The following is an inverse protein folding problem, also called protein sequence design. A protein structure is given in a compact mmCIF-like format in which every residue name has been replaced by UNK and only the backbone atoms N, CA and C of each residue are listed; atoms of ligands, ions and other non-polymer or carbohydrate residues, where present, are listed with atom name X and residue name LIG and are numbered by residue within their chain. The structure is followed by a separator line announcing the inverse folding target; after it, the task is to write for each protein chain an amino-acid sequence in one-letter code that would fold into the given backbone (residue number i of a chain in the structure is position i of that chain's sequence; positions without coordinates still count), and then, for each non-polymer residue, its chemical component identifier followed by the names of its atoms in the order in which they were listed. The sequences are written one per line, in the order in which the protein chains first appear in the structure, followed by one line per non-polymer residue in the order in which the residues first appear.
data_IF_600125117023
#
_entry.id   IF_600125117023
#
_cell.length_a   1.000
_cell.length_b   1.000
_cell.length_c   1.000
_cell.angle_alpha   90.00
_cell.angle_beta   90.00
_cell.angle_gamma   90.00
#
_symmetry.space_group_name_H-M   'P 1'
#
loop_
_entity.id
_entity.type
_entity.pdbx_description
1 polymer ?
#
# COMPACT_ATOMS: atom_id res chain seq x y z
N UNK A 1 19.58 -28.46 -4.33
CA UNK A 1 17.95 -29.03 -3.57
C UNK A 1 17.83 -28.92 -2.24
N UNK A 2 17.34 -27.17 -2.02
CA UNK A 2 17.75 -26.86 -0.38
C UNK A 2 16.62 -27.78 0.03
N UNK A 3 17.02 -28.65 1.87
CA UNK A 3 15.80 -29.19 2.36
C UNK A 3 14.66 -28.50 2.86
N UNK A 4 13.91 -29.34 2.85
CA UNK A 4 12.41 -28.72 3.08
C UNK A 4 12.34 -28.42 4.80
N UNK A 5 12.82 -28.21 5.63
CA UNK A 5 13.32 -27.85 6.88
C UNK A 5 14.04 -26.67 6.76
N UNK A 6 14.69 -26.08 6.00
CA UNK A 6 15.04 -24.97 5.65
C UNK A 6 14.12 -23.75 5.38
N UNK A 7 13.65 -24.26 4.43
CA UNK A 7 12.34 -23.31 3.24
C UNK A 7 11.59 -23.43 4.37
N UNK A 8 11.26 -24.25 5.46
CA UNK A 8 9.71 -23.93 6.51
C UNK A 8 10.59 -22.44 7.57
N UNK A 9 11.54 -22.99 7.66
CA UNK A 9 12.06 -21.87 8.84
C UNK A 9 11.84 -20.94 8.61
N UNK A 10 12.33 -20.41 7.36
CA UNK A 10 12.87 -19.24 6.93
C UNK A 10 11.10 -18.74 6.34
N UNK A 11 9.97 -19.37 6.24
CA UNK A 11 8.56 -18.60 6.36
C UNK A 11 8.63 -18.39 7.67
N UNK A 12 8.66 -19.17 8.32
CA UNK A 12 8.05 -18.96 9.84
C UNK A 12 8.79 -17.65 10.82
N UNK A 13 10.02 -17.64 10.29
CA UNK A 13 10.59 -16.51 10.84
C UNK A 13 10.16 -14.64 9.90
N UNK A 14 9.94 -14.97 8.67
CA UNK A 14 9.24 -13.85 7.88
C UNK A 14 7.80 -13.55 8.33
N UNK A 15 7.25 -14.65 8.83
CA UNK A 15 5.64 -14.36 9.41
C UNK A 15 5.74 -13.92 11.03
N UNK A 16 6.46 -14.35 11.75
CA UNK A 16 7.02 -13.71 13.09
C UNK A 16 7.40 -11.99 12.76
N UNK A 17 8.43 -12.05 12.44
CA UNK A 17 9.09 -10.66 11.76
C UNK A 17 7.93 -9.99 11.41
N UNK A 18 7.40 -10.29 10.70
CA UNK A 18 5.61 -9.53 10.08
C UNK A 18 4.77 -8.78 11.22
N UNK A 19 4.92 -10.29 11.91
CA UNK A 19 3.72 -10.01 13.02
C UNK A 19 4.15 -8.72 14.40
N UNK A 20 5.52 -9.32 14.41
CA UNK A 20 6.74 -8.03 15.53
C UNK A 20 6.37 -6.63 15.25
N UNK A 21 6.80 -6.13 13.24
CA UNK A 21 7.19 -5.15 13.19
C UNK A 21 5.39 -4.06 13.16
N UNK A 22 4.41 -5.22 12.72
CA UNK A 22 2.64 -4.72 13.23
C UNK A 22 2.07 -4.49 14.49
N UNK A 23 2.67 -5.27 15.25
CA UNK A 23 2.70 -5.28 17.01
C UNK A 23 3.09 -3.98 16.85
N UNK A 24 4.29 -3.39 17.44
CA UNK A 24 5.20 -2.52 17.33
C UNK A 24 4.56 -1.09 16.60
N UNK A 25 4.40 -1.12 15.34
CA UNK A 25 3.54 -0.01 14.51
C UNK A 25 2.19 0.50 15.72
N UNK A 26 1.52 -0.72 15.87
CA UNK A 26 -0.17 -0.77 16.54
C UNK A 26 0.33 -0.53 18.04
N UNK A 27 1.17 -0.64 18.49
CA UNK A 27 1.19 -0.46 19.94
C UNK A 27 1.95 1.01 20.38
N UNK A 28 3.05 1.54 19.21
CA UNK A 28 3.58 3.09 19.45
C UNK A 28 2.46 3.74 18.71
N UNK A 29 1.40 3.94 17.99
CA UNK A 29 0.50 4.47 17.70
C UNK A 29 -0.56 4.43 18.70
N UNK A 30 -1.06 3.41 19.54
CA UNK A 30 -1.61 3.12 20.64
C UNK A 30 -1.64 4.04 21.64
N UNK A 31 -0.44 3.52 22.25
CA UNK A 31 0.58 4.85 23.31
C UNK A 31 0.68 6.18 22.87
N UNK A 32 1.05 6.58 21.76
CA UNK A 32 0.60 8.03 21.33
C UNK A 32 -0.92 8.72 21.52
N UNK A 33 -1.87 7.55 21.15
CA UNK A 33 -2.94 8.68 21.28
C UNK A 33 -3.46 8.01 23.15
N UNK A 34 -3.14 7.27 23.50
CA UNK A 34 -3.74 7.25 25.02
C UNK A 34 -3.21 8.15 26.47
N UNK A 35 -1.76 8.64 25.83
CA UNK A 35 -0.55 9.52 26.28
C UNK A 35 -1.45 10.55 26.02
N UNK A 36 -2.03 11.27 25.08
CA UNK A 36 -2.95 12.27 24.71
C UNK A 36 -4.41 12.63 25.36
N UNK A 37 -4.53 11.16 25.55
CA UNK A 37 -6.30 11.04 26.60
C UNK A 37 -5.51 11.25 28.16
N UNK A 38 -5.01 10.96 28.40
CA UNK A 38 -3.70 10.56 29.76
C UNK A 38 -3.39 11.86 30.08
N UNK A 39 -2.92 12.39 29.39
CA UNK A 39 -2.43 14.24 29.71
C UNK A 39 -4.11 14.80 29.80
N UNK A 40 -4.88 15.22 28.58
CA UNK A 40 -6.22 15.50 28.98
C UNK A 40 -7.08 14.82 30.36
N UNK A 41 -7.57 14.27 30.25
CA UNK A 41 -7.93 13.41 31.81
C UNK A 41 -7.26 14.40 33.23
N UNK A 42 -5.68 14.15 33.20
CA UNK A 42 -5.13 15.08 34.07
C UNK A 42 -5.86 16.25 34.29
N UNK A 43 -5.50 16.73 33.24
CA UNK A 43 -5.67 18.29 32.90
C UNK A 43 -7.61 18.82 33.77
N UNK A 44 -8.15 18.11 32.76
CA UNK A 44 -9.51 17.73 33.26
C UNK A 44 -9.90 17.40 34.89
N UNK A 45 -9.06 16.57 35.19
CA UNK A 45 -9.46 16.36 36.67
C UNK A 45 -8.85 17.55 37.32
N UNK A 46 -7.34 18.00 37.70
CA UNK A 46 -7.02 19.28 37.68
C UNK A 46 -7.58 20.46 37.40
N UNK A 47 -8.62 20.59 36.85
CA UNK A 47 -9.13 21.98 36.76
C UNK A 47 -10.69 21.85 37.67
N UNK A 48 -11.16 20.62 37.50
CA UNK A 48 -12.46 20.28 38.29
C UNK A 48 -12.90 19.81 39.59
N UNK A 49 -11.50 18.96 39.97
CA UNK A 49 -11.40 18.41 41.02
C UNK A 49 -10.23 19.52 42.50
N UNK A 50 -11.07 20.22 43.82
CA UNK A 50 -10.27 20.77 44.26
C UNK A 50 -8.93 19.98 45.05
N UNK A 51 -9.56 18.61 45.36
CA UNK A 51 -8.82 17.36 46.24
C UNK A 51 -7.32 16.82 45.23
N UNK A 52 -7.63 17.32 43.96
CA UNK A 52 -6.41 16.27 42.83
C UNK A 52 -5.89 17.23 42.63
N UNK A 53 -5.98 18.74 42.73
CA UNK A 53 -4.86 19.64 42.52
C UNK A 53 -3.44 20.28 43.65
N UNK A 54 -4.21 19.55 45.19
CA UNK A 54 -3.27 19.47 46.30
C UNK A 54 -2.38 18.21 46.25
N UNK A 55 -2.35 17.23 44.88
CA UNK A 55 -1.94 15.69 45.38
C UNK A 55 -0.64 16.31 44.69
N UNK A 56 0.46 15.10 45.20
CA UNK A 56 1.65 14.72 44.52
C UNK A 56 1.85 14.81 42.40
N UNK A 57 2.91 15.69 42.54
CA UNK A 57 3.31 15.73 40.99
C UNK A 57 3.51 14.15 40.26
N UNK A 58 4.10 13.41 41.22
CA UNK A 58 4.18 11.92 40.77
C UNK A 58 2.68 11.17 40.42
N UNK A 59 1.64 11.33 41.49
CA UNK A 59 0.51 10.45 40.96
C UNK A 59 -0.24 11.20 39.42
N UNK A 60 0.17 12.11 39.15
CA UNK A 60 -0.36 13.21 37.66
C UNK A 60 0.09 12.30 36.59
N UNK A 61 2.16 12.12 36.87
CA UNK A 61 3.09 12.00 36.21
C UNK A 61 2.20 9.79 36.13
N UNK A 62 2.24 9.00 37.00
CA UNK A 62 1.63 7.33 36.69
C UNK A 62 0.57 7.25 36.75
N UNK A 63 -0.94 8.71 36.19
CA UNK A 63 -1.59 7.98 35.45
C UNK A 63 -1.42 8.32 34.19
N UNK A 64 -0.64 9.31 33.52
CA UNK A 64 -0.29 9.67 32.16
C UNK A 64 0.59 7.97 31.70
N UNK A 65 1.55 7.64 32.35
CA UNK A 65 2.03 6.66 32.46
C UNK A 65 0.88 5.60 32.13
N UNK A 66 0.76 5.43 33.26
CA UNK A 66 -0.38 3.73 33.48
C UNK A 66 -1.02 4.45 31.86
N UNK A 67 -1.67 5.40 31.53
CA UNK A 67 -2.71 5.26 29.91
C UNK A 67 -1.86 5.20 29.08
N UNK A 68 -0.46 6.00 28.81
CA UNK A 68 0.31 5.26 27.72
C UNK A 68 0.73 3.66 28.06
N UNK A 69 0.64 3.06 29.16
CA UNK A 69 1.09 1.59 29.04
C UNK A 69 -0.24 0.62 28.44
N UNK A 70 -1.12 1.28 28.94
CA UNK A 70 -2.70 0.44 28.61
C UNK A 70 -2.88 0.80 27.34
N UNK A 71 -2.74 1.69 26.33
CA UNK A 71 -3.03 2.65 24.85
C UNK A 71 -1.47 1.48 24.35
N UNK A 72 -0.48 1.25 24.87
CA UNK A 72 0.54 0.78 24.01
C UNK A 72 -0.14 -1.11 23.69
N UNK A 73 -0.71 -1.54 25.13
CA UNK A 73 -1.39 -3.35 24.82
C UNK A 73 -2.31 -3.01 23.76
N UNK A 74 -3.28 -2.24 23.99
CA UNK A 74 -4.75 -2.07 23.56
C UNK A 74 -4.08 -1.71 22.05
N UNK A 75 -3.35 -1.03 21.79
CA UNK A 75 -3.12 -1.08 19.89
C UNK A 75 -2.73 -1.79 19.81
N UNK A 76 -1.24 -2.68 20.37
CA UNK A 76 -0.96 -3.76 19.66
C UNK A 76 -1.65 -5.38 19.68
N UNK A 77 -2.61 -5.38 20.33
CA UNK A 77 -3.29 -6.80 20.50
C UNK A 77 -4.75 -6.35 18.96
N UNK A 78 -5.03 -4.96 18.81
CA UNK A 78 -5.65 -4.83 17.83
C UNK A 78 -5.50 -4.73 16.55
N UNK A 79 -3.99 -4.43 16.09
CA UNK A 79 -3.16 -4.41 15.19
C UNK A 79 -2.94 -6.57 14.71
N UNK A 80 -2.74 -7.10 15.81
CA UNK A 80 -2.87 -8.13 15.70
C UNK A 80 -4.15 -9.41 14.90
N UNK A 81 -5.00 -8.96 15.90
CA UNK A 81 -6.56 -9.33 15.25
C UNK A 81 -7.06 -8.54 14.07
N UNK A 82 -6.69 -7.93 13.67
CA UNK A 82 -6.75 -6.72 12.29
C UNK A 82 -6.09 -8.18 11.40
N UNK A 83 -4.40 -8.27 11.34
CA UNK A 83 -3.45 -9.08 10.95
C UNK A 83 -4.61 -10.28 10.48
N UNK A 84 -4.68 -10.66 11.39
CA UNK A 84 -5.56 -12.22 11.71
C UNK A 84 -6.32 -12.52 11.05
N UNK A 85 -7.63 -11.37 11.20
CA UNK A 85 -8.73 -11.28 10.28
C UNK A 85 -8.44 -11.45 8.69
N UNK A 86 -7.55 -10.04 8.33
CA UNK A 86 -7.17 -9.89 6.93
C UNK A 86 -6.83 -10.98 6.35
N UNK A 87 -5.88 -12.12 7.29
CA UNK A 87 -5.36 -13.39 6.54
C UNK A 87 -6.69 -14.42 6.46
N UNK A 88 -7.25 -14.39 7.10
CA UNK A 88 -8.46 -15.31 7.20
C UNK A 88 -9.40 -15.15 5.90
N UNK A 89 -9.74 -13.25 5.76
CA UNK A 89 -10.38 -13.20 4.88
C UNK A 89 -9.66 -13.76 3.34
N UNK A 90 -8.28 -13.28 3.15
CA UNK A 90 -7.80 -13.49 2.20
C UNK A 90 -8.14 -14.92 1.85
N UNK A 91 -7.66 -15.74 2.58
CA UNK A 91 -8.10 -17.22 2.61
C UNK A 91 -9.41 -17.80 2.39
N UNK A 92 -9.72 -16.95 3.23
CA UNK A 92 -11.50 -17.19 2.18
C UNK A 92 -12.35 -16.72 1.01
N UNK A 93 -11.20 -15.59 0.46
CA UNK A 93 -11.57 -15.44 -0.85
C UNK A 93 -11.18 -16.24 -1.87
N UNK A 94 -9.88 -16.56 -1.44
CA UNK A 94 -9.58 -17.75 -2.20
C UNK A 94 -10.55 -18.86 -2.41
N UNK A 95 -10.88 -19.47 -1.37
CA UNK A 95 -11.50 -20.42 -1.15
C UNK A 95 -12.81 -20.50 -1.79
N UNK A 96 -13.37 -18.76 -1.89
CA UNK A 96 -15.17 -18.41 -2.60
C UNK A 96 -14.68 -18.54 -4.24
N UNK A 97 -13.51 -17.82 -4.48
CA UNK A 97 -12.84 -18.10 -6.30
C UNK A 97 -12.75 -19.48 -6.48
N UNK A 98 -12.12 -19.79 -5.68
CA UNK A 98 -11.94 -21.90 -5.97
C UNK A 98 -13.45 -22.53 -6.32
N UNK A 99 -14.88 -22.16 -5.19
CA UNK A 99 -15.67 -22.26 -5.53
C UNK A 99 -16.67 -22.19 -6.54
N UNK A 100 -16.29 -21.07 -6.62
CA UNK A 100 -17.40 -20.20 -8.34
C UNK A 100 -16.19 -20.57 -9.80
N UNK A 101 -15.38 -20.95 -9.29
CA UNK A 101 -14.70 -21.82 -10.43
C UNK A 101 -15.00 -23.07 -10.69
N UNK A 102 -15.05 -23.93 -9.89
CA UNK A 102 -15.29 -25.21 -9.76
C UNK A 102 -16.44 -26.06 -10.36
N UNK A 103 -17.74 -24.16 -10.09
CA UNK A 103 -19.06 -25.01 -9.59
C UNK A 103 -19.36 -24.20 -11.38
N UNK A 104 -18.67 -23.35 -12.29
CA UNK A 104 -18.92 -22.69 -13.25
C UNK A 104 -18.39 -24.06 -14.21
N UNK A 105 -17.24 -24.99 -13.76
CA UNK A 105 -16.47 -26.24 -14.82
C UNK A 105 -17.77 -27.70 -14.16
N UNK A 106 -19.08 -27.30 -13.40
CA UNK A 106 -19.93 -28.08 -13.26
C UNK A 106 -19.28 -29.17 -11.95
N UNK A 107 -18.23 -29.19 -11.32
CA UNK A 107 -17.34 -30.30 -10.72
C UNK A 107 -17.55 -29.75 -9.31
N UNK A 108 -18.00 -30.60 -8.26
CA UNK A 108 -18.37 -30.53 -7.10
C UNK A 108 -16.79 -30.11 -6.07
N UNK A 109 -16.84 -28.77 -5.55
CA UNK A 109 -15.67 -28.15 -5.25
C UNK A 109 -14.85 -29.05 -3.72
N UNK A 110 -14.68 -30.33 -3.93
CA UNK A 110 -14.07 -31.21 -2.71
C UNK A 110 -12.80 -30.68 -2.68
N UNK A 111 -12.11 -30.87 -1.44
CA UNK A 111 -10.53 -30.62 -0.99
C UNK A 111 -9.39 -30.74 -2.04
N UNK A 112 -9.85 -32.01 -2.76
CA UNK A 112 -8.93 -32.37 -3.77
C UNK A 112 -9.12 -31.71 -4.84
N UNK A 113 -9.72 -30.80 -5.21
CA UNK A 113 -10.28 -30.58 -6.68
C UNK A 113 -9.73 -29.11 -6.40
N UNK A 114 -9.95 -28.42 -5.12
CA UNK A 114 -9.11 -27.34 -4.56
C UNK A 114 -8.46 -27.34 -4.87
N UNK A 115 -7.64 -27.67 -4.16
CA UNK A 115 -5.84 -28.33 -4.55
C UNK A 115 -5.23 -28.26 -6.13
N UNK A 116 -6.09 -29.25 -6.65
CA UNK A 116 -6.02 -29.07 -7.89
C UNK A 116 -6.13 -27.72 -8.52
N UNK A 117 -7.42 -27.32 -8.78
CA UNK A 117 -7.31 -25.44 -8.79
C UNK A 117 -6.12 -24.76 -7.93
N UNK A 118 -5.81 -24.57 -7.66
CA UNK A 118 -4.68 -24.20 -6.75
C UNK A 118 -3.17 -24.18 -7.17
N UNK A 119 -2.97 -25.47 -7.63
CA UNK A 119 -1.45 -26.03 -8.10
C UNK A 119 -2.09 -25.31 -9.74
N UNK A 120 -2.76 -25.74 -10.23
CA UNK A 120 -3.24 -25.24 -11.99
C UNK A 120 -3.01 -23.45 -11.88
N UNK A 121 -3.72 -22.76 -11.38
CA UNK A 121 -3.36 -21.33 -10.55
C UNK A 121 -1.87 -20.61 -10.27
N UNK A 122 -1.34 -21.97 -9.39
CA UNK A 122 0.28 -21.07 -9.32
C UNK A 122 0.98 -21.48 -10.39
N UNK A 123 0.44 -22.54 -11.27
CA UNK A 123 1.33 -23.31 -12.25
C UNK A 123 1.32 -21.99 -13.70
N UNK A 124 0.04 -21.33 -13.87
CA UNK A 124 -0.46 -20.23 -14.77
C UNK A 124 -0.14 -18.57 -13.99
N UNK A 125 0.36 -18.66 -12.87
CA UNK A 125 1.15 -17.77 -12.59
C UNK A 125 2.70 -17.91 -13.26
N UNK A 126 2.88 -19.16 -12.69
CA UNK A 126 4.93 -19.20 -13.02
C UNK A 126 4.59 -18.94 -14.54
N UNK A 127 4.05 -19.84 -15.48
CA UNK A 127 4.13 -19.88 -16.43
C UNK A 127 3.96 -18.19 -17.31
N UNK A 128 2.92 -17.32 -16.80
CA UNK A 128 2.56 -15.63 -17.09
C UNK A 128 3.66 -15.31 -16.58
N UNK A 129 4.25 -15.06 -15.41
CA UNK A 129 5.40 -14.16 -15.18
C UNK A 129 6.83 -14.73 -15.68
N UNK A 130 7.46 -16.20 -16.29
CA UNK A 130 8.43 -16.05 -17.02
C UNK A 130 8.09 -16.08 -18.62
N UNK A 131 7.05 -15.80 -19.24
CA UNK A 131 6.59 -15.06 -20.29
C UNK A 131 6.45 -13.45 -20.49
N UNK A 132 6.15 -12.96 -19.21
CA UNK A 132 5.99 -11.21 -18.74
C UNK A 132 8.27 -10.87 -19.10
N UNK A 133 8.72 -12.15 -18.35
CA UNK A 133 10.16 -11.58 -18.15
C UNK A 133 11.22 -12.04 -19.31
N UNK A 134 10.48 -12.91 -20.53
CA UNK A 134 11.14 -13.06 -21.44
C UNK A 134 10.67 -12.17 -22.73
N UNK A 135 9.46 -11.68 -22.47
CA UNK A 135 9.35 -10.39 -23.31
C UNK A 135 9.67 -8.95 -22.94
N UNK A 136 10.25 -8.73 -21.49
CA UNK A 136 10.92 -7.79 -21.21
C UNK A 136 12.56 -7.42 -21.60
N UNK A 137 13.22 -9.32 -21.37
CA UNK A 137 14.41 -9.37 -21.74
C UNK A 137 14.42 -9.33 -23.38
N UNK A 138 13.65 -9.65 -24.36
CA UNK A 138 13.16 -9.48 -25.75
C UNK A 138 13.84 -7.79 -26.14
N UNK A 139 13.08 -7.13 -25.01
CA UNK A 139 12.61 -5.81 -25.51
C UNK A 139 14.22 -5.33 -25.42
N UNK A 140 14.98 -5.83 -24.67
CA UNK A 140 16.71 -5.42 -23.64
C UNK A 140 17.76 -5.33 -25.07
N UNK A 141 17.54 -6.58 -25.71
CA UNK A 141 18.42 -7.07 -26.81
C UNK A 141 18.29 -5.89 -27.99
N UNK A 142 17.31 -5.06 -28.16
CA UNK A 142 17.07 -4.16 -29.35
C UNK A 142 17.33 -2.37 -28.94
N UNK A 143 18.27 -1.89 -28.82
CA UNK A 143 18.38 -0.35 -29.20
C UNK A 143 18.33 0.46 -27.27
N UNK A 144 19.48 1.36 -27.29
CA UNK A 144 19.26 2.11 -26.04
C UNK A 144 18.55 2.93 -26.05
N UNK A 145 17.09 2.84 -25.63
CA UNK A 145 16.32 4.08 -24.90
C UNK A 145 15.83 3.94 -23.48
N UNK A 146 16.31 5.38 -23.45
CA UNK A 146 16.63 5.73 -21.54
C UNK A 146 15.33 5.75 -20.79
N UNK A 147 14.43 4.95 -19.79
CA UNK A 147 13.65 5.06 -19.17
C UNK A 147 13.15 5.84 -17.85
N UNK A 148 13.04 7.11 -18.48
CA UNK A 148 11.95 8.01 -17.76
C UNK A 148 10.98 8.10 -18.19
N UNK A 149 10.09 6.81 -16.80
CA UNK A 149 8.73 6.75 -16.27
C UNK A 149 8.12 7.56 -15.97
N UNK A 150 7.81 8.33 -16.56
CA UNK A 150 6.30 9.61 -15.77
C UNK A 150 5.17 8.53 -15.43
N UNK A 151 4.80 8.37 -14.54
CA UNK A 151 3.28 7.47 -14.17
C UNK A 151 2.30 8.22 -13.55
N UNK A 152 1.24 8.62 -14.18
CA UNK A 152 0.30 9.68 -14.03
C UNK A 152 -1.16 8.14 -13.32
N UNK A 153 -1.20 8.99 -12.12
CA UNK A 153 -2.37 7.89 -11.02
C UNK A 153 -3.47 9.35 -11.08
N UNK A 154 -4.80 8.48 -11.82
CA UNK A 154 -6.34 8.87 -11.88
C UNK A 154 -6.76 8.18 -11.14
N UNK A 155 -6.79 8.30 -9.76
CA UNK A 155 -7.92 7.51 -8.58
C UNK A 155 -9.31 8.01 -8.84
N UNK A 156 -10.20 6.87 -9.43
CA UNK A 156 -11.26 7.07 -9.03
C UNK A 156 -11.85 6.69 -7.91
N UNK A 157 -12.43 7.28 -7.11
CA UNK A 157 -12.94 6.62 -5.48
C UNK A 157 -14.37 6.61 -5.15
N UNK A 158 -15.19 5.84 -5.26
CA UNK A 158 -16.52 5.60 -4.74
C UNK A 158 -16.23 5.53 -2.67
N UNK A 159 -17.20 6.32 -1.99
CA UNK A 159 -17.53 6.97 -0.64
C UNK A 159 -17.16 5.56 -0.38
N UNK A 160 -15.83 5.12 0.42
CA UNK A 160 -16.11 3.54 1.54
C UNK A 160 -14.73 2.69 1.77
N UNK A 161 -14.19 1.95 0.22
CA UNK A 161 -13.93 0.59 0.39
C UNK A 161 -12.75 1.47 0.24
N UNK A 162 -11.37 0.57 0.45
CA UNK A 162 -9.83 0.93 0.62
C UNK A 162 -9.40 1.26 -0.56
N UNK A 163 -8.28 1.49 -0.84
CA UNK A 163 -7.41 1.99 -1.94
C UNK A 163 -6.92 0.77 -2.84
N UNK A 164 -7.43 0.38 -3.80
CA UNK A 164 -6.78 -0.19 -4.59
C UNK A 164 -5.99 0.00 -5.81
N UNK A 165 -4.36 0.07 -5.23
CA UNK A 165 -3.86 0.19 -7.03
C UNK A 165 -4.02 -0.15 -8.03
N UNK A 166 -4.45 1.04 -9.64
CA UNK A 166 -4.31 0.30 -10.38
C UNK A 166 -3.21 1.47 -11.66
N UNK A 167 -1.81 0.10 -12.23
CA UNK A 167 -0.77 1.12 -12.52
C UNK A 167 -1.04 1.35 -13.95
N UNK A 168 -0.66 2.09 -14.87
CA UNK A 168 -1.32 2.12 -16.55
C UNK A 168 0.35 2.33 -16.98
N UNK A 169 0.94 1.42 -17.96
CA UNK A 169 2.14 1.51 -18.70
C UNK A 169 2.07 2.89 -19.34
N UNK A 170 3.09 3.45 -19.63
CA UNK A 170 3.67 4.63 -20.48
C UNK A 170 3.81 3.99 -21.82
N UNK A 171 3.39 2.62 -22.82
CA UNK A 171 3.17 2.43 -23.86
C UNK A 171 1.57 2.51 -24.40
N UNK A 172 0.56 2.92 -23.74
CA UNK A 172 -0.76 3.46 -24.23
C UNK A 172 -0.37 4.57 -24.25
N UNK A 173 -0.13 5.63 -23.57
CA UNK A 173 0.23 6.99 -24.38
C UNK A 173 1.48 7.25 -25.52
N UNK A 174 1.88 6.43 -26.00
CA UNK A 174 3.22 6.92 -26.56
C UNK A 174 2.39 6.69 -28.11
N UNK A 175 1.20 5.87 -28.58
CA UNK A 175 0.64 5.82 -29.65
C UNK A 175 -0.57 6.74 -29.93
N UNK A 176 -0.32 7.79 -28.92
CA UNK A 176 -1.38 8.88 -28.84
C UNK A 176 -0.50 10.10 -29.17
N UNK A 177 0.92 10.37 -28.83
CA UNK A 177 1.88 11.27 -28.50
C UNK A 177 2.08 12.24 -30.00
N UNK A 178 1.55 11.70 -31.56
CA UNK A 178 1.32 12.29 -32.19
C UNK A 178 0.53 13.54 -32.37
N UNK A 179 -0.34 13.86 -31.37
CA UNK A 179 -1.47 15.04 -30.91
C UNK A 179 -1.03 15.39 -29.87
N UNK A 180 0.11 16.42 -30.06
CA UNK A 180 0.87 16.77 -28.48
C UNK A 180 0.14 17.98 -27.77
N UNK A 181 -0.49 18.62 -28.36
CA UNK A 181 -1.34 20.04 -27.69
C UNK A 181 -2.68 19.38 -27.45
N UNK A 182 -3.18 18.62 -28.06
CA UNK A 182 -5.33 18.25 -27.98
C UNK A 182 -5.03 17.16 -26.24
N UNK A 183 -3.52 16.50 -25.82
CA UNK A 183 -3.57 15.88 -25.10
C UNK A 183 -3.69 16.46 -23.82
N UNK A 184 -2.83 17.48 -23.03
CA UNK A 184 -2.72 17.99 -22.06
C UNK A 184 -4.47 18.88 -22.34
N UNK A 185 -4.99 19.57 -23.24
CA UNK A 185 -6.57 19.90 -22.68
C UNK A 185 -7.28 18.31 -22.61
N UNK A 186 -7.16 17.65 -23.29
CA UNK A 186 -7.77 16.88 -22.84
C UNK A 186 -7.47 15.84 -21.07
N UNK A 187 -6.34 16.06 -20.70
CA UNK A 187 -6.22 15.41 -19.25
C UNK A 187 -6.37 16.75 -18.22
N UNK A 188 -6.52 17.94 -18.61
CA UNK A 188 -6.72 19.16 -17.62
C UNK A 188 -8.73 18.86 -18.10
N UNK A 189 -9.10 18.97 -19.09
CA UNK A 189 -10.66 18.59 -18.86
C UNK A 189 -11.22 17.32 -18.04
N UNK A 190 -10.28 16.53 -18.06
CA UNK A 190 -10.40 14.76 -17.08
C UNK A 190 -10.34 15.52 -15.36
N UNK A 191 -9.69 15.99 -15.12
CA UNK A 191 -9.47 16.81 -14.13
C UNK A 191 -10.49 17.61 -13.32
N UNK A 192 -10.82 18.30 -14.36
CA UNK A 192 -11.63 19.47 -14.16
C UNK A 192 -13.39 18.57 -13.80
N UNK A 193 -13.83 18.09 -14.26
CA UNK A 193 -14.73 17.22 -14.77
C UNK A 193 -14.92 15.88 -13.10
N UNK A 194 -13.88 15.80 -12.89
CA UNK A 194 -13.24 14.37 -11.58
C UNK A 194 -13.81 15.68 -10.81
N UNK A 195 -13.08 16.87 -10.43
CA UNK A 195 -13.49 18.10 -9.26
C UNK A 195 -14.66 18.27 -9.59
N UNK A 196 -15.75 18.68 -10.38
CA UNK A 196 -17.24 18.72 -10.42
C UNK A 196 -17.71 17.53 -9.68
N UNK A 197 -18.00 16.48 -9.43
CA UNK A 197 -18.33 15.11 -9.19
C UNK A 197 -17.82 15.27 -8.18
N UNK A 198 -17.01 15.94 -7.42
CA UNK A 198 -16.23 16.01 -5.80
C UNK A 198 -15.47 15.15 -5.25
N UNK A 199 -14.85 14.76 -6.57
CA UNK A 199 -14.11 13.48 -6.40
C UNK A 199 -12.30 14.64 -6.00
N UNK A 200 -11.59 13.68 -5.15
CA UNK A 200 -10.40 14.70 -4.31
C UNK A 200 -9.19 13.50 -5.53
N UNK A 201 -8.50 14.41 -6.69
CA UNK A 201 -7.62 13.67 -7.22
C UNK A 201 -5.97 14.85 -6.58
N UNK A 202 -5.42 13.79 -6.31
CA UNK A 202 -3.78 13.81 -6.32
C UNK A 202 -2.86 13.51 -7.40
N UNK A 203 -2.33 14.75 -7.69
CA UNK A 203 -0.98 13.95 -8.58
C UNK A 203 0.40 14.05 -7.84
N UNK A 204 0.95 12.82 -7.49
CA UNK A 204 2.16 13.10 -7.05
C UNK A 204 3.22 12.54 -8.27
N UNK A 205 3.95 13.87 -8.23
CA UNK A 205 5.14 14.31 -9.45
C UNK A 205 5.93 13.61 -8.63
N UNK A 206 6.99 12.63 -8.41
CA UNK A 206 7.90 11.99 -7.50
C UNK A 206 9.01 12.73 -7.89
N UNK A 207 9.81 14.00 -6.92
CA UNK A 207 10.68 15.30 -6.73
C UNK A 207 11.72 14.22 -7.64
N UNK A 208 12.27 13.19 -7.67
CA UNK A 208 13.19 12.91 -8.49
C UNK A 208 13.03 13.05 -10.36
N UNK A 209 11.98 13.06 -10.80
CA UNK A 209 11.54 13.43 -12.17
C UNK A 209 11.63 14.63 -12.45
N UNK A 210 11.02 16.28 -11.54
CA UNK A 210 11.50 17.35 -11.72
C UNK A 210 12.54 17.62 -11.48
N UNK A 211 13.66 16.91 -10.56
CA UNK A 211 15.25 17.11 -10.62
C UNK A 211 15.91 17.04 -11.73
N UNK A 212 15.56 15.60 -12.88
CA UNK A 212 15.97 15.42 -13.88
C UNK A 212 15.79 16.08 -15.51
N UNK A 213 14.06 16.60 -14.99
CA UNK A 213 13.91 17.70 -16.24
C UNK A 213 14.29 18.89 -16.01
N UNK A 214 15.46 19.53 -15.03
CA UNK A 214 15.43 20.69 -14.65
C UNK A 214 16.97 20.33 -15.04
N UNK A 215 17.99 19.26 -14.94
CA UNK A 215 18.93 19.62 -15.14
C UNK A 215 19.15 19.29 -17.24
N UNK A 216 17.59 18.71 -17.77
CA UNK A 216 17.83 18.39 -19.25
C UNK A 216 17.30 19.75 -19.98
N UNK A 217 17.15 20.65 -18.99
CA UNK A 217 16.55 22.08 -19.58
C UNK A 217 17.76 22.90 -19.71
N UNK A 218 18.53 22.39 -18.46
CA UNK A 218 20.04 23.45 -17.98
C UNK A 218 20.91 23.31 -19.34
N UNK A 219 21.03 21.59 -19.60
CA UNK A 219 21.78 21.18 -20.75
C UNK A 219 21.56 21.87 -22.16
N UNK A 220 19.95 21.87 -22.31
CA UNK A 220 19.41 22.56 -23.90
C UNK A 220 19.73 23.91 -24.02
N UNK A 221 19.93 24.31 -22.83
CA UNK A 221 19.84 26.07 -22.44
C UNK A 221 21.26 26.78 -23.10
N UNK A 222 22.53 25.02 -22.94
CA UNK A 222 23.98 25.50 -22.51
C UNK A 222 24.15 25.18 -23.85
N UNK A 223 23.42 24.24 -24.98
CA UNK A 223 23.82 23.66 -26.34
C UNK A 223 23.15 25.02 -27.45
N UNK A 224 22.38 25.82 -26.99
CA UNK A 224 21.12 26.73 -27.31
C UNK A 224 22.26 28.07 -27.02
N UNK A 225 22.65 28.34 -26.39
CA UNK A 225 23.91 29.25 -25.75
C UNK A 225 25.47 29.22 -26.55
N UNK A 226 25.40 28.14 -27.33
CA UNK A 226 27.19 28.12 -27.89
C UNK A 226 26.76 28.23 -29.42
N UNK A 227 25.75 28.57 -30.38
CA UNK A 227 25.69 28.83 -31.28
C UNK A 227 25.27 29.96 -31.76
#
# INVERSE_FOLDING_TARGET
MSSPATTDRGRRLEHQQRAYELQLRGGLEGAAKYTVFGIVAVGIAHRFWPLFRKQTWGLKAFIVSSATMSGLVIGADKYLIMYESAQRDAENAVRRQAQNALARRGIIATETEIRRWRAEQEAERVAAEKVAVSDAQAVDAGSPVNPIAISVVVEETEPGKKPVAVAVNARDVVDTAAASESAEAGLVARIAEARRAGNTVVVTATEAVLAEQREAREQRARELGKQ
#
